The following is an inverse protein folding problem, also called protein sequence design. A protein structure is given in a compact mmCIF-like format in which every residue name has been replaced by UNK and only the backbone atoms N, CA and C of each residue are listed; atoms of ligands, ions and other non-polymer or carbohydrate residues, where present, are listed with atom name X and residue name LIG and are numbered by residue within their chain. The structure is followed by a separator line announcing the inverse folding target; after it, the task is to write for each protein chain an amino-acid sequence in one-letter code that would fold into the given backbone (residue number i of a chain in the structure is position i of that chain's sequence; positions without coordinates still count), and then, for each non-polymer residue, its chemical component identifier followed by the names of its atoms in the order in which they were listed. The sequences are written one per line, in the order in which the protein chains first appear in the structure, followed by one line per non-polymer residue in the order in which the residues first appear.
data_IF_971868021365
#
_entry.id   IF_971868021365
#
_cell.length_a   1.000
_cell.length_b   1.000
_cell.length_c   1.000
_cell.angle_alpha   90.00
_cell.angle_beta   90.00
_cell.angle_gamma   90.00
#
_symmetry.space_group_name_H-M   'P 1'
#
loop_
_entity.id
_entity.type
_entity.pdbx_description
1 polymer ?
#
# COMPACT_ATOMS: atom_id res chain seq x y z
N UNK A 1 5.25 2.60 7.18
CA UNK A 1 5.50 2.99 5.79
C UNK A 1 4.35 3.44 5.34
N UNK A 2 4.22 4.87 5.00
CA UNK A 2 2.86 5.93 4.52
C UNK A 2 2.73 6.02 3.09
N UNK A 3 2.35 5.85 2.73
CA UNK A 3 1.94 6.17 1.46
C UNK A 3 0.88 7.29 0.49
N UNK A 4 1.45 8.41 -0.15
CA UNK A 4 0.29 9.26 -0.40
C UNK A 4 -0.29 8.82 -1.44
N UNK A 5 -1.60 8.82 -2.15
CA UNK A 5 -2.66 8.32 -3.12
C UNK A 5 -3.68 9.97 -3.23
N UNK A 6 -4.15 9.35 -4.95
CA UNK A 6 -4.93 10.54 -5.25
C UNK A 6 -6.21 9.22 -6.04
N UNK A 7 -7.08 9.27 -5.48
CA UNK A 7 -8.26 8.34 -6.12
C UNK A 7 -9.61 9.57 -5.76
N UNK A 8 -9.77 9.01 -7.19
CA UNK A 8 -11.20 10.64 -7.43
C UNK A 8 -10.95 11.45 -7.39
N UNK A 9 -9.92 11.75 -7.59
CA UNK A 9 -9.43 13.53 -7.14
C UNK A 9 -9.37 13.95 -5.76
N UNK A 10 -9.16 13.11 -4.74
CA UNK A 10 -9.25 13.08 -3.62
C UNK A 10 -7.77 13.12 -3.11
N UNK A 11 -6.78 13.73 -2.42
CA UNK A 11 -5.91 12.89 -1.83
C UNK A 11 -6.40 11.95 -0.46
N UNK A 12 -5.39 11.54 -0.33
CA UNK A 12 -5.48 10.25 1.30
C UNK A 12 -4.23 9.94 1.38
N UNK A 13 -3.72 9.87 2.92
CA UNK A 13 -2.86 8.97 3.07
C UNK A 13 -2.60 7.71 3.07
N UNK A 14 -2.35 6.72 3.05
CA UNK A 14 -2.33 5.29 3.34
C UNK A 14 -1.40 5.12 4.86
N UNK A 15 -1.58 4.24 6.05
CA UNK A 15 -0.73 3.42 6.83
C UNK A 15 -0.45 2.59 6.30
N UNK A 16 0.48 1.59 5.65
CA UNK A 16 0.70 0.19 5.46
C UNK A 16 1.59 -0.49 6.96
N UNK A 17 1.59 0.36 7.48
CA UNK A 17 2.04 -0.40 9.04
C UNK A 17 1.13 -1.07 9.72
N UNK A 18 -0.02 -1.52 9.27
CA UNK A 18 -0.73 -1.69 10.43
C UNK A 18 -0.88 -3.40 9.89
N UNK A 19 -0.47 -4.02 10.92
CA UNK A 19 -0.38 -5.42 11.11
C UNK A 19 -1.81 -6.20 10.42
N UNK A 20 -3.18 -5.19 10.58
CA UNK A 20 -4.45 -5.99 9.87
C UNK A 20 -3.98 -6.24 8.35
N UNK A 21 -3.62 -4.70 7.88
CA UNK A 21 -3.56 -5.34 6.74
C UNK A 21 -2.46 -6.13 5.82
N UNK A 22 -1.58 -7.07 6.29
CA UNK A 22 -1.32 -7.79 6.25
C UNK A 22 -1.47 -9.08 6.27
N UNK A 23 -2.21 -9.63 7.44
CA UNK A 23 -3.13 -10.32 7.24
C UNK A 23 -4.46 -10.26 6.61
N UNK A 24 -4.82 -9.53 5.80
CA UNK A 24 -5.79 -9.54 5.03
C UNK A 24 -5.19 -9.57 3.54
N UNK A 25 -3.84 -9.26 3.39
CA UNK A 25 -3.03 -9.07 2.09
C UNK A 25 -2.89 -11.10 2.75
N UNK A 26 -2.34 -11.46 2.84
CA UNK A 26 -1.93 -13.01 3.11
C UNK A 26 -3.13 -13.44 2.84
N UNK A 27 -4.13 -13.17 3.26
CA UNK A 27 -5.87 -14.00 3.09
C UNK A 27 -5.98 -13.52 1.78
N UNK A 28 -5.81 -13.20 1.01
CA UNK A 28 -6.37 -12.57 0.17
C UNK A 28 -5.56 -13.12 -1.07
N UNK A 29 -4.37 -12.99 -1.00
CA UNK A 29 -3.59 -13.12 -2.26
C UNK A 29 -2.60 -14.28 -1.89
N UNK A 30 -2.61 -14.93 -0.74
CA UNK A 30 -1.77 -16.40 -0.38
C UNK A 30 -0.15 -15.91 -0.59
N UNK A 31 -0.06 -14.66 0.05
CA UNK A 31 1.62 -14.32 0.27
C UNK A 31 2.15 -14.17 1.63
N UNK A 32 2.60 -14.81 2.04
CA UNK A 32 3.57 -14.12 3.36
C UNK A 32 3.77 -12.52 3.14
N UNK A 33 4.53 -12.04 4.71
CA UNK A 33 4.53 -10.82 4.71
C UNK A 33 5.94 -10.33 3.83
N UNK A 34 7.14 -11.72 4.06
CA UNK A 34 8.11 -11.63 3.35
C UNK A 34 7.72 -11.48 1.87
N UNK A 35 6.76 -11.70 1.13
CA UNK A 35 6.65 -12.44 -0.13
C UNK A 35 6.15 -11.26 -0.82
N UNK A 36 5.20 -10.38 0.33
CA UNK A 36 4.32 -9.07 -0.27
C UNK A 36 5.70 -8.34 -0.09
N UNK A 37 6.17 -8.17 0.75
CA UNK A 37 7.18 -6.85 0.98
C UNK A 37 8.38 -7.16 -0.29
N UNK A 38 8.94 -8.43 -0.52
CA UNK A 38 9.84 -8.52 -1.70
C UNK A 38 9.12 -8.57 -2.97
N UNK A 39 7.88 -8.57 -3.22
CA UNK A 39 7.30 -8.03 -4.68
C UNK A 39 7.46 -6.29 -4.66
N UNK A 40 6.54 -5.70 -3.17
CA UNK A 40 6.54 -4.10 -3.27
C UNK A 40 8.57 -4.12 -3.69
N UNK A 41 9.12 -4.33 -2.87
CA UNK A 41 10.57 -3.41 -3.53
C UNK A 41 10.75 -3.82 -4.68
N UNK A 42 10.47 -4.74 -5.53
CA UNK A 42 10.41 -5.31 -6.98
C UNK A 42 9.90 -4.11 -7.76
N UNK A 43 8.53 -3.46 -7.14
CA UNK A 43 7.61 -2.55 -7.65
C UNK A 43 6.71 -3.29 -8.37
N UNK A 44 6.06 -4.47 -7.57
CA UNK A 44 4.73 -5.04 -7.52
C UNK A 44 3.60 -3.96 -7.50
N UNK A 45 3.28 -3.54 -9.00
CA UNK A 45 1.95 -2.45 -8.40
C UNK A 45 0.74 -3.04 -8.01
N UNK A 46 0.25 -4.48 -8.46
CA UNK A 46 -0.70 -4.77 -8.06
C UNK A 46 -0.36 -4.80 -6.10
N UNK A 47 0.42 -5.34 -5.56
CA UNK A 47 0.48 -5.63 -4.57
C UNK A 47 0.21 -4.42 -3.84
N UNK A 48 1.24 -3.44 -4.09
CA UNK A 48 1.18 -1.84 -3.52
C UNK A 48 0.28 -1.21 -3.03
N UNK A 49 -0.79 -1.21 -4.77
CA UNK A 49 -2.24 -0.74 -4.52
C UNK A 49 -3.69 -1.87 -4.05
N UNK A 50 -3.08 -2.99 -4.17
CA UNK A 50 -3.40 -3.61 -2.60
C UNK A 50 -3.76 -3.29 -1.47
N UNK A 51 -2.40 -3.50 -1.16
CA UNK A 51 -2.63 -3.12 0.35
C UNK A 51 -2.71 -1.60 0.60
N UNK A 52 -2.99 -0.64 -0.38
CA UNK A 52 -3.62 0.73 -0.52
C UNK A 52 -5.12 0.96 -0.02
N UNK A 53 -5.37 -0.34 -0.60
CA UNK A 53 -7.05 -0.51 -0.93
C UNK A 53 -7.54 -0.92 0.41
N UNK A 54 -6.78 -2.05 1.05
CA UNK A 54 -6.88 -2.56 2.19
C UNK A 54 -6.78 -1.51 3.68
N UNK A 55 -6.04 -1.04 3.39
CA UNK A 55 -5.46 0.18 4.48
C UNK A 55 -6.71 1.51 4.57
N UNK A 56 -7.15 1.97 3.33
CA UNK A 56 -8.29 2.34 3.53
C UNK A 56 -9.22 2.17 3.50
N UNK A 57 -9.65 1.08 3.79
CA UNK A 57 -10.86 0.32 4.58
C UNK A 57 -12.39 0.88 3.62
N UNK A 58 -12.01 0.93 2.49
CA UNK A 58 -12.71 1.08 1.29
C UNK A 58 -13.89 0.61 1.14
N UNK A 59 -15.15 0.57 1.14
CA UNK A 59 -16.33 -0.37 0.72
C UNK A 59 -16.56 -0.93 -0.92
N UNK A 60 -15.81 -0.04 -1.37
CA UNK A 60 -15.49 -0.35 -3.29
C UNK A 60 -14.89 -1.50 -3.37
N UNK A 61 -15.02 -2.50 -4.28
CA UNK A 61 -14.22 -3.49 -4.35
C UNK A 61 -13.25 -3.09 -4.99
N UNK A 62 -11.82 -4.00 -4.77
CA UNK A 62 -10.78 -3.46 -5.29
C UNK A 62 -10.80 -2.98 -6.62
N UNK A 63 -11.28 -4.17 -7.49
CA UNK A 63 -11.04 -3.31 -9.12
C UNK A 63 -11.84 -1.95 -9.56
N UNK A 64 -12.79 -1.93 -8.71
CA UNK A 64 -13.80 -0.92 -9.32
C UNK A 64 -13.14 0.64 -8.69
N UNK A 65 -12.09 0.71 -7.28
CA UNK A 65 -11.86 1.27 -6.55
C UNK A 65 -10.23 1.51 -7.29
N UNK A 66 -9.55 0.68 -8.00
CA UNK A 66 -8.32 0.84 -8.38
C UNK A 66 -8.27 1.67 -9.84
N UNK A 67 -9.41 1.34 -10.56
CA UNK A 67 -9.35 2.38 -11.63
C UNK A 67 -10.03 4.05 -11.50
N UNK A 68 -10.10 4.38 -9.78
CA UNK A 68 -9.97 5.51 -10.26
C UNK A 68 -8.95 6.25 -9.33
N UNK A 69 -8.17 5.21 -9.15
CA UNK A 69 -6.67 6.01 -8.55
C UNK A 69 -5.61 6.14 -9.35
N UNK A 70 -5.72 7.94 -9.17
CA UNK A 70 -4.54 8.49 -10.01
C UNK A 70 -3.19 8.11 -10.23
N UNK A 71 -3.00 8.22 -8.87
CA UNK A 71 -1.11 8.47 -8.43
C UNK A 71 -1.48 7.59 -7.11
N UNK A 72 -0.64 6.83 -6.65
CA UNK A 72 0.05 6.43 -5.82
C UNK A 72 1.64 7.38 -5.53
N UNK A 73 2.37 7.52 -4.45
CA UNK A 73 3.36 7.57 -4.01
C UNK A 73 3.69 7.14 -2.49
N UNK A 74 5.16 6.37 -2.76
CA UNK A 74 5.61 5.95 -1.12
C UNK A 74 6.21 7.03 -0.38
N UNK A 75 5.64 7.83 0.38
CA UNK A 75 6.08 8.84 1.11
C UNK A 75 6.98 8.88 2.51
N UNK A 76 8.17 8.02 2.55
CA UNK A 76 9.05 7.52 3.30
C UNK A 76 9.22 8.45 4.09
N UNK A 77 8.89 8.47 5.45
CA UNK A 77 9.52 9.91 6.34
C UNK A 77 11.27 9.13 6.19
N UNK A 78 11.61 8.52 6.68
CA UNK A 78 12.49 8.16 7.31
C UNK A 78 13.52 8.68 7.10
N UNK A 79 14.05 9.08 7.64
CA UNK A 79 14.75 9.68 7.52
C UNK A 79 15.56 8.66 7.73
N UNK A 80 15.50 8.16 7.53
CA UNK A 80 15.76 7.96 7.71
C UNK A 80 16.38 6.90 7.38
N UNK A 81 16.36 7.12 7.26
CA UNK A 81 16.44 6.88 7.22
C UNK A 81 16.92 7.19 7.14
N UNK A 82 16.97 7.67 7.43
CA UNK A 82 17.54 7.21 7.35
C UNK A 82 18.32 6.73 7.33
N UNK A 83 18.49 7.19 7.35
CA UNK A 83 18.87 6.80 7.17
C UNK A 83 19.18 6.56 7.65
N UNK A 84 18.99 6.38 7.50
CA UNK A 84 19.44 6.41 7.29
C UNK A 84 20.17 5.95 7.61
N UNK A 85 20.20 6.53 7.12
CA UNK A 85 21.14 6.07 7.44
C UNK A 85 21.26 5.94 7.51
N UNK A 86 21.38 5.86 7.64
CA UNK A 86 21.73 5.93 7.68
C UNK A 86 21.81 5.78 8.09
#
# INVERSE_FOLDING_TARGET
VKVKYINNKTEYTADLDQAWVWVRLEDDLGLTVTEAQDKMGKGSTKIITYAIWLASESETPYKDWVKKLETFEVADDDPKDTQSEA
#
